data_IF_207230431869
#
_entry.id   IF_207230431869
#
_cell.length_a   1.000
_cell.length_b   1.000
_cell.length_c   1.000
_cell.angle_alpha   90.00
_cell.angle_beta   90.00
_cell.angle_gamma   90.00
#
_symmetry.space_group_name_H-M   'P 1'
#
loop_
_entity.id
_entity.type
_entity.pdbx_description
1 polymer ?
#
# COMPACT_ATOMS: atom_id res chain seq x y z
N UNK A 1 11.29 -0.57 9.72
CA UNK A 1 12.21 0.80 10.34
C UNK A 1 12.09 1.26 10.89
N UNK A 2 10.85 2.31 10.30
CA UNK A 2 10.22 3.31 10.53
C UNK A 2 10.12 2.78 12.28
N UNK A 3 9.42 1.07 12.64
CA UNK A 3 9.41 1.36 14.09
C UNK A 3 10.41 1.39 14.31
N UNK A 4 11.55 0.96 14.49
CA UNK A 4 12.83 1.22 14.96
C UNK A 4 13.09 2.79 15.52
N UNK A 5 12.48 3.36 14.36
CA UNK A 5 12.72 4.78 14.35
C UNK A 5 12.35 5.67 15.29
N UNK A 6 10.50 5.48 15.28
CA UNK A 6 9.54 5.15 16.35
C UNK A 6 10.16 4.63 17.75
N UNK A 7 10.77 4.08 17.70
CA UNK A 7 10.84 3.48 18.64
C UNK A 7 12.59 3.91 19.58
N UNK A 8 13.23 4.60 18.85
CA UNK A 8 14.58 5.50 19.08
C UNK A 8 13.85 6.54 19.37
N UNK A 9 12.87 7.15 18.79
CA UNK A 9 12.49 8.68 18.97
C UNK A 9 11.70 8.62 20.48
N UNK A 10 11.19 7.41 20.79
CA UNK A 10 10.27 7.59 21.94
C UNK A 10 11.43 7.52 23.11
N UNK A 11 12.68 6.39 22.65
CA UNK A 11 13.92 6.91 23.64
C UNK A 11 14.49 7.75 23.86
N UNK A 12 14.58 8.38 22.85
CA UNK A 12 15.35 9.71 22.38
C UNK A 12 15.03 11.00 22.88
N UNK A 13 13.40 10.99 23.41
CA UNK A 13 13.04 11.88 24.23
C UNK A 13 13.04 12.08 26.04
N UNK A 14 13.48 10.45 25.96
CA UNK A 14 14.35 10.66 27.58
C UNK A 14 15.74 10.85 27.97
N UNK A 15 16.23 10.98 26.62
CA UNK A 15 17.83 11.16 26.96
C UNK A 15 18.48 12.75 27.42
N UNK A 16 17.74 13.21 28.36
CA UNK A 16 17.67 14.19 29.49
C UNK A 16 18.45 13.61 30.82
N UNK A 17 18.13 12.30 31.00
CA UNK A 17 17.98 11.34 32.30
C UNK A 17 18.89 10.32 32.01
N UNK A 18 19.61 9.92 31.04
CA UNK A 18 19.65 8.46 30.58
C UNK A 18 21.50 7.83 31.74
N UNK A 19 21.84 8.57 32.40
CA UNK A 19 22.71 7.61 33.19
C UNK A 19 22.43 6.25 34.44
N UNK A 20 20.96 6.64 34.97
CA UNK A 20 20.39 5.49 36.03
C UNK A 20 19.42 4.34 35.59
N UNK A 21 19.12 4.49 34.22
CA UNK A 21 17.74 3.32 34.09
C UNK A 21 18.58 1.99 33.76
N UNK A 22 19.74 2.06 33.71
CA UNK A 22 20.26 1.03 33.19
C UNK A 22 20.30 0.04 34.42
N UNK A 23 20.06 0.25 36.12
CA UNK A 23 19.92 -0.93 36.66
C UNK A 23 19.02 -1.23 37.11
N UNK A 24 18.07 -0.89 36.69
CA UNK A 24 15.95 -1.63 36.74
C UNK A 24 16.25 -2.77 35.99
N UNK A 25 16.66 -2.37 34.51
CA UNK A 25 16.29 -3.69 33.54
C UNK A 25 16.48 -5.07 33.64
N UNK A 26 17.28 -5.17 34.15
CA UNK A 26 17.99 -6.58 34.53
C UNK A 26 17.25 -7.90 35.07
N UNK A 27 15.67 -6.76 36.03
CA UNK A 27 15.20 -7.92 36.96
C UNK A 27 13.94 -8.64 36.79
N UNK A 28 12.90 -7.55 35.67
CA UNK A 28 12.05 -8.54 34.90
C UNK A 28 11.69 -8.08 33.70
N UNK A 29 11.44 -9.03 33.02
CA UNK A 29 10.96 -9.30 31.60
C UNK A 29 11.03 -10.72 30.99
N UNK A 30 10.51 -11.73 31.25
CA UNK A 30 9.72 -12.81 30.56
C UNK A 30 9.34 -13.05 29.25
N UNK A 31 9.94 -13.56 28.35
CA UNK A 31 9.83 -13.22 27.49
C UNK A 31 8.34 -14.05 26.64
N UNK A 32 7.22 -13.24 26.53
CA UNK A 32 5.69 -13.86 26.00
C UNK A 32 5.74 -13.13 24.32
N UNK A 33 5.99 -14.85 23.81
CA UNK A 33 6.21 -15.02 22.34
C UNK A 33 5.05 -14.58 21.32
N UNK A 34 4.03 -14.37 21.88
CA UNK A 34 2.59 -14.15 21.12
C UNK A 34 2.09 -13.05 20.67
N UNK A 35 2.83 -12.17 21.02
CA UNK A 35 2.58 -10.50 20.69
C UNK A 35 3.37 -10.09 19.09
N UNK A 36 2.38 -9.90 18.44
CA UNK A 36 2.87 -9.00 17.73
C UNK A 36 3.95 -7.36 17.70
N UNK A 37 4.90 -7.54 16.89
CA UNK A 37 5.77 -6.17 16.99
C UNK A 37 4.83 -4.84 17.15
N UNK A 38 4.16 -4.38 16.34
CA UNK A 38 3.18 -3.19 17.14
C UNK A 38 2.62 -3.56 18.69
N UNK A 39 2.44 -4.30 18.57
CA UNK A 39 1.82 -4.78 20.23
C UNK A 39 3.29 -4.84 21.55
N UNK A 40 3.92 -5.02 20.62
CA UNK A 40 5.31 -5.32 21.48
C UNK A 40 5.78 -3.29 21.37
N UNK A 41 4.94 -2.33 20.77
CA UNK A 41 5.59 -1.19 20.52
C UNK A 41 4.14 -0.70 21.55
N UNK A 42 3.20 -0.98 22.02
CA UNK A 42 2.48 -0.61 22.66
C UNK A 42 2.64 -1.28 24.00
N UNK A 43 3.12 -2.63 24.22
CA UNK A 43 3.71 -2.72 25.50
C UNK A 43 4.74 -1.86 26.02
N UNK A 44 5.78 -1.94 24.90
CA UNK A 44 7.00 -1.11 25.14
C UNK A 44 6.62 0.41 25.81
N UNK A 45 5.84 1.01 25.16
CA UNK A 45 4.88 2.21 25.21
C UNK A 45 3.90 2.44 26.33
N UNK A 46 3.86 1.01 26.99
CA UNK A 46 2.99 1.13 28.68
C UNK A 46 3.97 0.74 29.45
N UNK A 47 5.03 -0.15 29.25
CA UNK A 47 6.23 -0.37 29.64
C UNK A 47 6.88 1.23 30.56
N UNK A 48 7.15 1.48 29.10
CA UNK A 48 7.81 2.65 29.27
C UNK A 48 6.63 3.77 29.97
N UNK A 49 5.67 3.24 30.54
CA UNK A 49 4.67 4.61 31.12
C UNK A 49 5.16 4.69 32.26
N UNK A 50 5.86 3.17 33.16
CA UNK A 50 6.50 3.55 34.51
C UNK A 50 7.73 4.31 34.29
N UNK A 51 7.96 5.46 33.53
CA UNK A 51 8.95 6.36 33.04
C UNK A 51 7.98 7.32 31.75
N UNK A 52 7.47 7.26 31.95
CA UNK A 52 7.30 8.42 30.76
C UNK A 52 6.46 9.57 31.48
N UNK A 53 6.02 10.13 32.73
CA UNK A 53 6.05 11.43 33.08
C UNK A 53 7.09 11.81 33.14
N UNK A 54 8.21 11.70 33.34
CA UNK A 54 9.13 12.63 33.01
C UNK A 54 9.97 13.17 31.81
N UNK A 55 9.32 12.47 30.46
CA UNK A 55 10.06 12.53 29.22
C UNK A 55 8.56 12.72 28.30
N UNK A 56 7.87 12.81 28.17
CA UNK A 56 6.13 13.12 27.58
C UNK A 56 5.21 13.99 28.40
N UNK A 57 5.22 14.92 28.28
CA UNK A 57 4.13 16.03 28.88
C UNK A 57 3.13 15.19 29.42
N UNK A 58 2.37 15.03 30.55
CA UNK A 58 0.75 14.38 30.78
C UNK A 58 0.01 15.04 29.53
N UNK A 59 -0.77 14.31 28.44
CA UNK A 59 -1.67 14.96 27.38
C UNK A 59 -0.93 15.22 26.04
N UNK A 60 0.44 14.91 25.76
CA UNK A 60 1.25 14.77 24.78
C UNK A 60 1.25 13.61 23.81
N UNK A 61 0.84 12.43 24.42
CA UNK A 61 0.97 11.10 24.43
C UNK A 61 0.32 10.86 22.34
N UNK A 62 -0.89 11.19 22.63
CA UNK A 62 -1.84 11.71 21.30
C UNK A 62 -1.21 12.22 20.36
N UNK A 63 -0.16 13.26 20.20
CA UNK A 63 0.52 13.83 19.07
C UNK A 63 1.78 12.47 18.55
N UNK A 64 2.14 11.92 19.11
CA UNK A 64 2.75 10.77 18.68
C UNK A 64 2.21 10.04 17.79
N UNK A 65 0.49 9.94 17.63
CA UNK A 65 -0.17 9.57 16.49
C UNK A 65 0.10 9.03 15.50
N UNK A 66 0.47 10.26 14.85
CA UNK A 66 1.50 10.97 13.67
C UNK A 66 2.28 9.42 13.05
N UNK A 67 3.01 9.23 13.98
CA UNK A 67 4.33 8.60 14.12
C UNK A 67 3.94 6.97 13.90
N UNK A 68 3.05 6.84 15.12
CA UNK A 68 2.58 5.52 15.35
C UNK A 68 1.25 5.02 14.25
N UNK A 69 0.85 5.54 13.30
CA UNK A 69 0.14 5.66 12.26
C UNK A 69 1.17 5.25 11.21
N UNK A 70 2.05 6.03 10.94
CA UNK A 70 3.19 6.26 9.79
C UNK A 70 4.05 4.58 9.90
N UNK A 71 3.89 4.22 11.15
CA UNK A 71 5.25 2.88 11.46
C UNK A 71 3.87 1.93 11.36
N UNK A 72 2.59 1.72 12.03
CA UNK A 72 2.15 0.68 11.80
C UNK A 72 1.29 0.58 9.90
N UNK A 73 0.90 1.43 9.54
CA UNK A 73 1.15 1.32 7.86
C UNK A 73 2.28 1.28 7.08
N UNK A 74 3.70 1.27 7.66
CA UNK A 74 4.85 1.31 6.62
C UNK A 74 4.98 -0.14 6.93
N UNK A 75 4.71 -0.87 8.34
CA UNK A 75 5.41 -2.22 8.54
C UNK A 75 4.33 -3.42 8.05
N UNK A 76 3.20 -2.64 7.06
CA UNK A 76 1.86 -3.87 7.17
C UNK A 76 0.99 -4.25 7.17
N UNK A 77 0.92 -3.98 8.52
CA UNK A 77 0.62 -4.38 9.56
C UNK A 77 -0.85 -4.46 9.40
N UNK A 78 -1.92 -5.66 9.84
CA UNK A 78 -3.63 -5.63 9.98
C UNK A 78 -4.24 -4.23 10.33
N UNK A 79 -4.76 -3.63 9.92
CA UNK A 79 -5.78 -2.71 10.43
C UNK A 79 -7.18 -2.81 10.56
N UNK A 80 -7.19 -3.85 11.89
CA UNK A 80 -8.15 -3.98 12.53
C UNK A 80 -8.06 -4.18 14.23
N UNK A 81 -9.24 -3.89 15.04
CA UNK A 81 -9.06 -4.05 15.83
C UNK A 81 -8.34 -2.63 16.47
N UNK A 82 -7.29 -2.58 17.57
CA UNK A 82 -6.55 -1.25 18.05
C UNK A 82 -5.83 -0.75 16.53
N UNK A 83 -5.24 -1.16 16.20
CA UNK A 83 -4.00 -0.75 14.88
C UNK A 83 -5.03 -0.32 14.23
N UNK A 84 -6.19 -0.70 13.52
CA UNK A 84 -7.23 0.13 13.11
C UNK A 84 -7.45 2.12 13.40
N UNK A 85 -7.66 1.54 14.72
CA UNK A 85 -7.72 3.34 15.55
C UNK A 85 -6.91 3.64 15.69
N UNK A 86 -5.70 3.42 16.26
CA UNK A 86 -4.42 3.80 15.68
C UNK A 86 -4.52 4.58 14.79
N UNK A 87 -4.43 3.80 13.64
CA UNK A 87 -4.21 4.78 12.43
C UNK A 87 -5.12 5.54 12.14
N UNK A 88 -6.59 5.13 12.52
CA UNK A 88 -7.90 6.55 12.42
C UNK A 88 -7.36 8.00 13.14
N UNK A 89 -7.19 7.40 14.13
CA UNK A 89 -6.84 8.61 14.86
C UNK A 89 -5.25 9.54 14.88
N UNK A 90 -4.21 8.68 13.98
CA UNK A 90 -2.68 9.09 13.52
C UNK A 90 -3.35 9.91 12.50
N UNK A 91 -3.82 9.47 11.59
CA UNK A 91 -3.96 10.28 10.46
C UNK A 91 -4.94 11.82 10.52
N UNK A 92 -5.38 11.80 11.48
CA UNK A 92 -6.81 13.07 12.01
C UNK A 92 -4.99 13.79 12.23
N UNK A 93 -4.29 13.51 13.32
CA UNK A 93 -3.29 13.97 14.24
C UNK A 93 -2.01 14.34 13.19
N UNK A 94 -1.24 13.87 11.96
CA UNK A 94 -0.68 13.85 10.97
C UNK A 94 -1.41 15.34 10.14
N UNK A 95 -2.76 15.18 10.18
CA UNK A 95 -3.24 16.03 8.92
C UNK A 95 -2.91 17.64 9.62
N UNK A 96 -3.17 17.67 10.76
CA UNK A 96 -2.42 18.74 11.58
C UNK A 96 -1.62 19.44 11.86
N UNK A 97 -0.50 18.38 11.12
CA UNK A 97 1.14 18.89 10.93
C UNK A 97 1.96 19.69 12.10
N UNK A 98 2.29 18.97 12.95
CA UNK A 98 2.58 19.69 14.19
C UNK A 98 4.06 19.17 13.96
N UNK A 99 4.56 18.23 13.71
CA UNK A 99 6.14 18.11 13.45
C UNK A 99 6.38 18.65 12.10
N UNK A 100 7.69 19.69 11.94
CA UNK A 100 7.86 20.19 10.83
C UNK A 100 8.66 19.06 9.85
N UNK A 101 9.22 18.14 10.34
CA UNK A 101 9.92 16.98 9.79
C UNK A 101 8.45 16.52 8.67
N UNK A 102 7.48 16.12 9.51
CA UNK A 102 6.69 15.79 8.52
C UNK A 102 5.87 16.94 7.22
N UNK A 103 5.63 17.53 8.18
CA UNK A 103 4.87 19.00 7.10
C UNK A 103 5.98 19.04 5.65
N UNK A 104 7.55 19.00 6.07
CA UNK A 104 8.75 19.44 4.80
C UNK A 104 7.88 18.04 4.59
N UNK A 105 8.23 17.13 4.81
CA UNK A 105 8.26 15.64 3.89
C UNK A 105 6.65 15.65 3.24
N UNK A 106 5.53 16.08 3.71
CA UNK A 106 4.49 16.35 3.15
C UNK A 106 4.53 17.03 1.49
N UNK A 107 4.98 18.12 2.13
CA UNK A 107 5.39 19.10 1.22
C UNK A 107 6.20 19.26 -0.30
N UNK A 108 7.12 17.87 0.25
CA UNK A 108 8.20 17.55 -0.89
C UNK A 108 7.43 16.47 -2.30
N UNK A 109 6.74 15.77 -1.26
CA UNK A 109 5.23 14.80 -1.64
C UNK A 109 3.88 15.29 -1.98
N UNK A 110 4.45 16.82 -2.24
CA UNK A 110 3.22 17.30 -3.05
C UNK A 110 1.74 16.24 -2.34
N UNK A 111 1.90 16.17 -0.87
CA UNK A 111 0.69 16.23 -0.21
C UNK A 111 -0.50 17.07 0.30
N UNK A 112 -1.17 17.28 0.35
CA UNK A 112 -1.77 18.68 1.12
C UNK A 112 -3.00 18.73 1.93
N UNK A 113 -2.42 18.24 3.37
CA UNK A 113 -3.57 17.57 4.57
C UNK A 113 -4.57 18.63 4.70
N UNK A 114 -5.69 18.63 5.14
CA UNK A 114 -7.20 19.05 5.14
C UNK A 114 -7.27 18.71 6.81
N UNK A 115 -7.30 19.48 7.30
CA UNK A 115 -8.07 18.76 9.02
C UNK A 115 -9.34 20.02 9.02
N UNK A 116 -9.93 19.39 8.95
CA UNK A 116 -11.43 19.69 9.32
C UNK A 116 -12.00 19.91 11.13
N UNK A 117 -11.90 20.57 11.77
CA UNK A 117 -12.94 20.63 13.17
C UNK A 117 -14.21 21.08 12.82
N UNK A 118 -15.62 19.85 12.85
CA UNK A 118 -16.93 20.17 12.61
C UNK A 118 -17.35 20.77 13.72
N UNK A 119 -18.12 21.35 14.26
CA UNK A 119 -19.28 22.02 14.98
C UNK A 119 -20.35 20.86 14.12
N UNK A 120 -21.09 20.10 14.98
CA UNK A 120 -22.50 20.40 13.93
C UNK A 120 -23.51 20.56 14.81
N UNK A 121 -24.10 22.12 13.57
CA UNK A 121 -24.55 22.84 13.86
C UNK A 121 -25.89 21.98 13.75
N UNK A 122 -26.60 21.34 15.31
CA UNK A 122 -27.94 20.94 15.46
C UNK A 122 -28.81 21.30 14.89
N UNK A 123 -29.69 21.28 13.89
CA UNK A 123 -30.88 20.51 13.82
C UNK A 123 -31.47 20.16 12.60
N UNK A 124 -30.81 20.47 11.60
CA UNK A 124 -31.42 20.61 10.06
C UNK A 124 -30.77 19.15 9.45
N UNK A 125 -29.82 18.59 10.07
CA UNK A 125 -28.43 17.71 9.44
C UNK A 125 -28.89 16.41 10.32
N UNK A 126 -29.32 16.53 11.47
CA UNK A 126 -29.06 15.36 12.37
C UNK A 126 -30.57 14.51 12.26
N UNK A 127 -31.54 14.99 11.68
CA UNK A 127 -32.44 13.66 11.29
C UNK A 127 -32.32 12.95 9.81
N UNK A 128 -31.61 13.66 9.25
CA UNK A 128 -30.97 12.56 7.86
C UNK A 128 -29.32 11.54 8.33
N UNK A 129 -28.43 12.60 9.09
CA UNK A 129 -27.31 11.50 9.58
C UNK A 129 -27.25 10.68 10.30
N UNK A 130 -28.11 11.05 11.59
CA UNK A 130 -27.86 10.88 13.03
C UNK A 130 -28.49 9.50 13.52
N UNK A 131 -29.71 9.01 12.45
CA UNK A 131 -30.26 7.41 12.76
C UNK A 131 -29.71 6.40 13.20
N UNK A 132 -28.31 6.39 13.01
CA UNK A 132 -27.02 5.65 13.19
C UNK A 132 -25.61 5.74 13.83
N UNK A 133 -25.43 6.35 14.55
CA UNK A 133 -24.20 6.73 15.31
C UNK A 133 -24.27 7.82 16.19
N UNK A 134 -24.34 7.44 17.72
CA UNK A 134 -24.63 7.71 18.87
C UNK A 134 -23.50 8.21 19.20
N UNK A 135 -23.06 9.41 18.95
CA UNK A 135 -22.27 10.39 20.07
C UNK A 135 -22.09 11.86 19.55
N UNK A 136 -22.93 12.58 20.36
CA UNK A 136 -22.70 14.23 20.08
C UNK A 136 -21.15 14.50 20.44
N UNK A 137 -20.70 14.53 20.17
CA UNK A 137 -19.40 15.63 20.25
C UNK A 137 -18.57 15.64 18.45
N UNK A 138 -17.50 16.83 18.57
CA UNK A 138 -17.43 17.05 17.49
C UNK A 138 -16.49 16.07 16.60
N UNK A 139 -16.90 15.81 14.89
CA UNK A 139 -16.17 15.33 14.18
C UNK A 139 -14.65 15.87 13.62
N UNK A 140 -14.13 15.04 13.99
CA UNK A 140 -12.67 15.69 13.46
C UNK A 140 -12.41 14.75 12.03
N UNK A 141 -11.90 15.27 11.07
CA UNK A 141 -11.71 14.93 9.63
C UNK A 141 -10.61 15.38 8.78
N UNK A 142 -10.43 14.38 8.04
CA UNK A 142 -8.72 14.46 6.77
C UNK A 142 -8.90 14.29 6.00
N UNK A 143 -8.59 14.03 4.67
CA UNK A 143 -8.32 13.85 3.33
C UNK A 143 -7.31 12.53 3.22
N UNK A 144 -6.37 12.56 4.59
CA UNK A 144 -4.90 11.67 4.74
C UNK A 144 -6.06 10.10 4.77
N UNK A 145 -5.23 9.34 4.00
CA UNK A 145 -5.74 8.15 4.01
C UNK A 145 -4.80 7.05 4.25
N UNK A 146 -4.75 6.11 4.72
CA UNK A 146 -3.83 5.10 4.93
C UNK A 146 -2.60 4.66 4.18
N UNK A 147 -3.59 5.10 2.52
CA UNK A 147 -2.56 4.78 1.04
C UNK A 147 -1.53 5.78 1.38
N UNK A 148 -1.41 7.34 1.56
CA UNK A 148 -0.52 8.43 1.88
C UNK A 148 0.48 8.24 2.78
N UNK A 149 0.00 7.86 3.89
CA UNK A 149 1.11 6.96 4.44
C UNK A 149 1.93 5.80 3.85
N UNK A 150 1.41 4.59 3.45
CA UNK A 150 1.87 3.59 3.08
C UNK A 150 2.94 4.12 1.56
N UNK A 151 2.26 4.41 1.18
CA UNK A 151 2.99 4.80 -0.76
C UNK A 151 3.51 5.70 -1.00
N UNK A 152 3.24 6.80 -0.25
CA UNK A 152 4.50 8.37 -0.46
C UNK A 152 5.07 8.57 0.98
N UNK A 153 4.80 8.64 2.11
CA UNK A 153 5.57 8.76 3.05
C UNK A 153 6.74 7.93 3.65
N UNK A 154 6.03 6.52 3.88
CA UNK A 154 6.59 5.55 3.93
C UNK A 154 8.26 5.40 3.02
N UNK A 155 7.74 5.13 1.93
CA UNK A 155 8.88 4.64 0.75
C UNK A 155 9.82 5.94 0.93
N UNK A 156 9.63 7.20 1.37
CA UNK A 156 10.73 7.74 1.29
C UNK A 156 11.35 8.08 2.41
N UNK A 157 10.80 7.42 3.52
CA UNK A 157 11.35 7.51 4.89
C UNK A 157 11.98 6.34 4.68
N UNK A 158 11.66 5.09 4.09
CA UNK A 158 12.65 3.92 4.66
C UNK A 158 13.58 3.83 3.20
N UNK A 159 13.79 5.18 2.52
CA UNK A 159 15.11 5.10 1.28
C UNK A 159 16.66 5.25 2.09
N UNK A 160 16.18 6.17 3.14
CA UNK A 160 17.70 6.43 3.77
C UNK A 160 17.91 4.72 4.71
N UNK A 161 17.66 3.56 4.57
CA UNK A 161 17.81 2.43 4.98
C UNK A 161 18.62 1.82 4.13
N UNK A 162 18.43 2.13 2.80
CA UNK A 162 19.26 1.17 1.94
C UNK A 162 20.39 1.88 1.21
N UNK A 163 20.81 2.74 1.81
CA UNK A 163 22.10 3.66 1.21
C UNK A 163 22.87 4.13 2.60
N UNK A 164 22.99 3.90 3.49
CA UNK A 164 23.76 4.13 4.78
C UNK A 164 23.24 5.68 5.71
N UNK A 165 22.15 5.97 5.45
CA UNK A 165 21.71 7.46 5.85
C UNK A 165 20.61 7.09 6.65
N UNK A 166 20.83 6.30 7.57
CA UNK A 166 19.50 5.56 8.08
C UNK A 166 19.14 7.13 9.22
N UNK A 167 20.17 8.07 10.21
CA UNK A 167 20.44 9.14 10.55
C UNK A 167 19.48 10.26 10.13
N UNK A 168 19.38 10.78 8.70
CA UNK A 168 18.55 11.52 7.70
C UNK A 168 17.04 11.57 8.40
N UNK A 169 16.50 10.46 8.31
CA UNK A 169 15.23 10.08 8.40
C UNK A 169 14.81 10.54 10.41
N UNK A 170 15.77 9.71 11.13
CA UNK A 170 15.72 10.50 11.94
C UNK A 170 15.63 11.36 12.53
N UNK A 171 16.81 12.62 11.98
CA UNK A 171 16.96 13.82 12.05
C UNK A 171 15.95 14.50 11.63
N UNK A 172 15.67 13.99 10.57
CA UNK A 172 14.09 14.88 9.71
C UNK A 172 12.51 14.71 11.13
N UNK A 173 12.42 13.44 11.26
CA UNK A 173 11.27 13.42 12.69
C UNK A 173 12.06 13.52 13.82
N UNK A 174 12.26 13.91 14.11
CA UNK A 174 13.37 14.68 15.26
C UNK A 174 13.66 15.87 15.62
N UNK A 175 13.53 16.67 14.46
CA UNK A 175 13.93 18.40 14.41
C UNK A 175 12.96 18.92 14.67
N UNK A 176 13.30 20.34 15.49
CA UNK A 176 12.23 21.27 15.07
C UNK A 176 12.14 22.57 14.83
N UNK A 177 13.73 22.88 13.73
CA UNK A 177 13.99 23.98 13.07
C UNK A 177 13.12 23.77 11.57
N UNK A 178 12.51 24.41 11.23
CA UNK A 178 12.15 24.56 9.81
C UNK A 178 12.79 24.53 8.68
N UNK A 179 13.93 25.40 8.81
CA UNK A 179 14.92 25.12 7.49
C UNK A 179 15.89 24.05 7.67
N UNK A 180 15.84 23.27 8.74
CA UNK A 180 16.73 22.27 8.43
C UNK A 180 15.85 21.30 7.94
N UNK A 181 14.37 20.92 8.62
CA UNK A 181 13.36 20.10 8.27
C UNK A 181 13.12 19.83 6.40
N UNK A 182 13.41 21.21 6.14
CA UNK A 182 13.06 21.30 4.60
C UNK A 182 14.08 20.56 3.77
N UNK A 183 15.66 21.66 4.21
CA UNK A 183 17.17 20.54 3.76
C UNK A 183 16.72 19.18 3.91
N UNK A 184 16.34 18.66 4.58
CA UNK A 184 16.15 16.91 5.37
C UNK A 184 15.08 16.54 4.19
N UNK A 185 14.28 17.27 4.35
CA UNK A 185 13.13 16.24 3.28
C UNK A 185 13.47 16.63 1.75
N UNK A 186 13.95 17.57 1.31
CA UNK A 186 14.71 17.72 -0.25
C UNK A 186 15.54 16.24 0.09
N UNK A 187 16.30 16.71 0.17
CA UNK A 187 17.68 15.42 0.40
C UNK A 187 16.73 14.41 0.50
N UNK A 188 16.04 13.83 1.35
CA UNK A 188 15.05 12.17 1.42
C UNK A 188 14.85 12.64 -0.03
N UNK A 189 13.46 13.40 -0.79
CA UNK A 189 13.42 12.92 -2.07
C UNK A 189 13.96 13.18 -2.83
N UNK A 190 15.38 13.74 -3.10
CA UNK A 190 15.94 13.30 -4.20
C UNK A 190 16.40 11.87 -4.36
N UNK A 191 16.86 11.57 -3.30
CA UNK A 191 17.44 9.69 -2.76
C UNK A 191 16.53 9.16 -3.47
N UNK A 192 14.98 9.35 -2.76
CA UNK A 192 13.91 8.69 -3.18
C UNK A 192 13.85 8.41 -5.09
N UNK A 193 13.53 10.17 -5.54
CA UNK A 193 13.65 9.98 -6.71
C UNK A 193 14.18 9.09 -7.77
N UNK A 194 15.90 9.16 -6.79
CA UNK A 194 16.98 8.59 -7.79
C UNK A 194 16.99 6.98 -7.87
N UNK A 195 16.47 6.59 -6.94
CA UNK A 195 15.72 5.04 -6.69
C UNK A 195 14.68 4.71 -7.33
N UNK A 196 13.92 5.43 -7.59
CA UNK A 196 12.83 5.24 -8.41
C UNK A 196 13.24 5.20 -10.06
N UNK A 197 14.00 5.96 -10.36
CA UNK A 197 14.52 6.23 -11.59
C UNK A 197 15.39 4.13 -12.00
N UNK A 198 16.29 4.28 -11.22
CA UNK A 198 16.70 2.90 -11.34
C UNK A 198 16.02 1.62 -10.75
N UNK A 199 14.86 1.54 -10.19
CA UNK A 199 13.80 0.99 -10.06
C UNK A 199 13.61 0.57 -11.63
N UNK A 200 12.85 1.73 -11.93
CA UNK A 200 12.24 1.76 -13.78
C UNK A 200 13.16 1.38 -14.87
N UNK A 201 14.64 1.96 -14.55
CA UNK A 201 15.34 0.66 -15.58
C UNK A 201 15.20 -0.85 -15.50
N UNK A 202 15.24 -0.94 -14.07
CA UNK A 202 15.95 -2.42 -14.23
C UNK A 202 14.50 -3.05 -14.23
N UNK A 203 13.42 -2.43 -14.47
CA UNK A 203 11.65 -2.67 -14.49
C UNK A 203 11.86 -2.81 -16.21
N UNK A 204 12.21 -2.11 -17.29
CA UNK A 204 11.95 -1.66 -18.26
C UNK A 204 13.30 -2.93 -19.04
N UNK A 205 14.46 -3.22 -18.43
CA UNK A 205 15.69 -4.19 -18.98
C UNK A 205 14.55 -5.55 -18.77
N UNK A 206 14.21 -5.65 -17.77
CA UNK A 206 13.06 -7.13 -17.05
C UNK A 206 12.27 -7.18 -18.76
N UNK A 207 11.33 -6.29 -18.77
CA UNK A 207 9.98 -6.21 -19.61
C UNK A 207 10.60 -6.85 -21.04
N UNK A 208 11.66 -5.99 -21.68
CA UNK A 208 12.32 -6.24 -22.81
C UNK A 208 12.88 -7.82 -23.04
N UNK A 209 13.45 -8.55 -21.73
CA UNK A 209 14.04 -9.41 -22.05
C UNK A 209 12.52 -11.31 -22.02
N UNK A 210 11.61 -10.40 -21.36
CA UNK A 210 10.23 -11.33 -21.11
C UNK A 210 9.28 -11.22 -22.45
N UNK A 211 9.22 -10.16 -23.40
CA UNK A 211 9.05 -10.27 -24.74
C UNK A 211 9.58 -11.22 -25.23
N UNK A 212 10.24 -11.83 -25.14
CA UNK A 212 11.36 -12.54 -26.32
C UNK A 212 11.11 -14.61 -25.89
N UNK A 213 10.38 -14.13 -24.80
CA UNK A 213 10.44 -15.42 -24.02
C UNK A 213 9.21 -15.89 -23.48
N UNK A 214 9.03 -17.91 -23.91
CA UNK A 214 7.96 -18.13 -22.99
C UNK A 214 7.75 -17.92 -21.80
N UNK A 215 6.63 -17.53 -20.84
CA UNK A 215 6.55 -17.54 -19.53
C UNK A 215 6.23 -19.06 -18.92
N UNK A 216 7.40 -19.69 -18.76
CA UNK A 216 7.01 -20.65 -17.43
C UNK A 216 6.51 -20.17 -15.99
N UNK A 217 6.07 -21.00 -15.40
CA UNK A 217 5.84 -20.92 -13.89
C UNK A 217 6.16 -19.90 -12.95
N UNK A 218 7.51 -20.14 -12.97
CA UNK A 218 8.59 -18.83 -12.44
C UNK A 218 8.75 -18.28 -13.49
N UNK A 219 9.47 -16.35 -12.68
CA UNK A 219 10.00 -15.81 -13.61
C UNK A 219 11.50 -15.64 -12.89
N UNK A 220 11.91 -16.00 -13.79
CA UNK A 220 13.48 -15.71 -13.03
C UNK A 220 14.37 -15.14 -14.17
N UNK A 221 14.77 -13.50 -13.54
CA UNK A 221 15.53 -12.93 -14.47
C UNK A 221 17.01 -12.39 -13.37
N UNK A 222 17.82 -12.10 -14.38
CA UNK A 222 19.61 -11.77 -13.61
C UNK A 222 20.00 -10.99 -13.98
N UNK A 223 20.97 -10.02 -13.66
CA UNK A 223 22.08 -9.01 -13.70
C UNK A 223 22.89 -8.74 -12.92
N UNK A 224 23.81 -8.54 -13.47
CA UNK A 224 25.18 -7.87 -12.48
C UNK A 224 25.25 -6.54 -12.31
N UNK A 225 24.27 -5.80 -13.58
CA UNK A 225 24.35 -4.06 -13.41
C UNK A 225 22.96 -4.08 -12.45
N UNK A 226 22.66 -4.37 -11.88
CA UNK A 226 20.67 -4.54 -10.97
C UNK A 226 21.54 -4.49 -9.35
N UNK A 227 21.62 -3.19 -9.49
CA UNK A 227 21.59 -3.19 -7.50
C UNK A 227 20.73 -4.25 -6.51
N UNK A 228 21.72 -4.69 -5.73
CA UNK A 228 20.52 -5.71 -4.71
C UNK A 228 19.66 -4.96 -3.55
N UNK A 229 19.50 -3.84 -3.75
CA UNK A 229 18.78 -2.75 -2.99
C UNK A 229 17.26 -2.46 -3.46
N UNK A 230 17.20 -2.67 -5.28
CA UNK A 230 16.42 -1.96 -5.63
C UNK A 230 15.43 -3.54 -6.87
N UNK A 231 16.08 -4.68 -6.80
CA UNK A 231 15.40 -5.50 -7.23
C UNK A 231 14.17 -6.46 -6.70
N UNK A 232 14.31 -6.19 -5.47
CA UNK A 232 13.17 -6.33 -4.39
C UNK A 232 11.71 -5.55 -5.17
N UNK A 233 12.13 -4.72 -5.38
CA UNK A 233 10.70 -3.63 -5.91
C UNK A 233 10.18 -4.42 -7.36
N UNK A 234 11.12 -4.36 -8.14
CA UNK A 234 10.81 -5.30 -9.36
C UNK A 234 10.24 -6.71 -9.36
N UNK A 235 10.60 -7.18 -8.44
CA UNK A 235 10.38 -8.80 -8.19
C UNK A 235 8.68 -8.57 -7.50
N UNK A 236 8.73 -7.57 -7.11
CA UNK A 236 7.03 -7.31 -6.48
C UNK A 236 6.14 -6.90 -7.74
N UNK A 237 6.68 -6.08 -8.15
CA UNK A 237 5.70 -5.68 -9.39
C UNK A 237 5.61 -6.71 -10.47
N UNK A 238 6.25 -7.84 -10.39
CA UNK A 238 6.11 -8.47 -11.46
C UNK A 238 5.21 -9.84 -10.91
N UNK A 239 5.98 -10.15 -9.68
CA UNK A 239 4.82 -11.01 -9.23
C UNK A 239 3.27 -10.37 -9.44
N UNK A 240 3.18 -9.47 -9.05
CA UNK A 240 1.47 -8.40 -8.87
C UNK A 240 1.47 -8.39 -10.49
N UNK A 241 1.88 -8.29 -11.65
CA UNK A 241 1.41 -8.07 -12.64
C UNK A 241 1.29 -9.72 -13.47
N UNK A 242 1.84 -10.72 -12.68
CA UNK A 242 2.26 -11.90 -13.28
C UNK A 242 1.25 -12.75 -12.39
N UNK A 243 1.13 -12.60 -11.67
CA UNK A 243 0.28 -13.87 -10.56
C UNK A 243 1.49 -14.99 -10.52
N UNK A 244 3.03 -14.67 -10.85
CA UNK A 244 4.01 -15.98 -10.65
C UNK A 244 5.19 -15.68 -9.40
N UNK A 245 5.43 -16.68 -8.50
CA UNK A 245 6.71 -16.26 -8.35
C UNK A 245 7.59 -15.92 -8.97
N UNK A 246 8.65 -14.86 -8.61
CA UNK A 246 9.40 -13.82 -8.96
C UNK A 246 10.79 -14.20 -8.29
N UNK A 247 11.91 -14.45 -9.19
CA UNK A 247 13.24 -14.49 -8.76
C UNK A 247 14.32 -13.78 -9.53
N UNK A 248 14.43 -12.50 -8.93
CA UNK A 248 15.45 -11.45 -9.80
C UNK A 248 16.75 -11.34 -8.97
N UNK A 249 17.78 -12.24 -9.48
CA UNK A 249 19.63 -12.00 -9.11
C UNK A 249 20.25 -10.93 -9.46
N UNK A 250 21.26 -10.36 -8.73
CA UNK A 250 21.93 -9.85 -8.86
C UNK A 250 23.13 -10.58 -8.87
N UNK A 251 24.02 -11.00 -9.96
CA UNK A 251 24.60 -11.51 -10.16
C UNK A 251 26.44 -10.47 -9.87
N UNK A 252 27.38 -11.28 -9.62
CA UNK A 252 28.57 -10.00 -9.16
C UNK A 252 29.61 -10.87 -8.68
N UNK A 253 30.65 -11.23 -10.19
CA UNK A 253 31.56 -12.78 -10.00
C UNK A 253 31.39 -13.66 -9.74
N UNK A 254 31.99 -14.47 -8.85
CA UNK A 254 31.60 -16.25 -8.65
C UNK A 254 29.86 -15.73 -7.79
N UNK A 255 29.34 -14.83 -7.35
CA UNK A 255 28.27 -15.24 -6.17
C UNK A 255 27.06 -14.24 -6.82
N UNK A 256 25.52 -14.95 -6.79
CA UNK A 256 24.63 -14.36 -7.13
C UNK A 256 23.93 -14.04 -5.82
N UNK A 257 23.19 -13.02 -5.57
CA UNK A 257 22.11 -13.04 -5.01
C UNK A 257 20.54 -12.78 -5.37
N UNK A 258 19.84 -13.39 -4.63
CA UNK A 258 18.15 -13.08 -5.36
C UNK A 258 17.28 -11.93 -3.98
N UNK A 259 16.59 -11.12 -4.71
CA UNK A 259 15.75 -10.79 -4.23
C UNK A 259 14.00 -11.70 -4.62
N UNK A 260 13.57 -12.12 -3.66
CA UNK A 260 12.81 -13.34 -4.21
C UNK A 260 10.94 -12.69 -3.90
N UNK A 261 10.04 -13.00 -4.52
CA UNK A 261 8.57 -12.62 -4.33
C UNK A 261 7.71 -14.02 -4.67
N UNK A 262 7.18 -14.14 -4.38
CA UNK A 262 5.82 -15.19 -4.33
C UNK A 262 4.54 -15.03 -4.53
N UNK A 263 3.66 -16.12 -4.45
CA UNK A 263 1.85 -15.99 -4.85
C UNK A 263 1.81 -17.20 -3.70
N UNK A 264 0.66 -16.79 -2.97
CA UNK A 264 0.07 -17.57 -1.79
C UNK A 264 0.39 -18.76 -1.44
N UNK A 265 -0.02 -19.37 -3.28
CA UNK A 265 0.42 -20.64 -3.41
C UNK A 265 1.51 -21.73 -3.64
N UNK A 266 2.54 -21.04 -3.77
CA UNK A 266 4.55 -21.33 -3.83
C UNK A 266 4.60 -20.91 -2.70
N UNK A 267 5.03 -21.62 -1.42
CA UNK A 267 6.32 -21.32 -0.30
C UNK A 267 7.40 -21.00 -1.01
N UNK A 268 8.03 -19.67 -1.39
CA UNK A 268 9.33 -19.88 -1.46
C UNK A 268 10.45 -20.25 -0.57
N UNK A 269 10.18 -20.66 0.76
CA UNK A 269 11.20 -20.70 2.05
C UNK A 269 11.14 -22.24 1.71
N UNK A 270 9.90 -23.12 1.57
CA UNK A 270 10.15 -24.73 1.52
C UNK A 270 10.95 -24.73 -0.44
N UNK A 271 10.53 -24.60 -0.84
CA UNK A 271 10.87 -24.46 -2.15
C UNK A 271 12.35 -24.59 -2.51
N UNK A 272 13.21 -23.35 -1.02
CA UNK A 272 14.09 -23.12 -1.10
C UNK A 272 14.77 -24.47 -0.79
N UNK A 273 14.45 -24.47 0.27
CA UNK A 273 15.13 -25.62 1.70
C UNK A 273 15.13 -27.48 0.78
N UNK A 274 14.15 -27.39 -0.29
CA UNK A 274 14.58 -28.66 -1.03
C UNK A 274 15.86 -28.77 -2.39
N UNK A 275 15.79 -27.19 -2.31
CA UNK A 275 17.22 -27.39 -2.92
C UNK A 275 18.65 -26.51 -2.25
N UNK A 276 18.50 -26.78 -0.74
CA UNK A 276 19.80 -26.16 0.08
C UNK A 276 21.08 -26.52 -0.49
N UNK A 277 21.17 -27.58 -1.00
CA UNK A 277 22.13 -27.93 -1.37
C UNK A 277 23.47 -27.17 -1.90
N UNK A 278 22.70 -26.77 -2.93
CA UNK A 278 22.87 -25.47 -4.02
C UNK A 278 23.33 -23.53 -3.43
N UNK A 279 22.42 -23.93 -2.13
CA UNK A 279 22.63 -22.29 -1.61
C UNK A 279 23.41 -22.42 -0.58
N UNK A 280 24.36 -20.83 -0.57
CA UNK A 280 25.39 -20.61 0.43
C UNK A 280 24.34 -20.34 1.93
N UNK A 281 23.16 -20.03 1.49
CA UNK A 281 22.23 -18.82 2.71
C UNK A 281 20.93 -18.86 1.78
N UNK A 282 20.17 -18.75 2.95
CA UNK A 282 18.56 -18.62 2.78
C UNK A 282 17.91 -17.96 3.81
N UNK A 283 16.81 -17.40 3.10
CA UNK A 283 15.95 -17.10 4.55
C UNK A 283 14.83 -16.48 4.31
N UNK A 284 13.70 -16.18 5.08
CA UNK A 284 12.28 -15.27 4.47
C UNK A 284 11.03 -15.96 5.37
N UNK A 285 10.03 -15.26 4.69
CA UNK A 285 8.48 -15.47 4.75
C UNK A 285 8.12 -16.02 3.62
N UNK A 286 7.28 -17.11 3.54
CA UNK A 286 6.47 -18.05 2.76
C UNK A 286 6.38 -17.19 1.01
N UNK A 287 6.03 -15.99 1.53
CA UNK A 287 5.38 -14.87 0.02
C UNK A 287 6.71 -14.30 -0.31
N UNK A 288 8.12 -13.89 0.61
CA UNK A 288 9.14 -12.68 0.50
C UNK A 288 10.45 -13.73 1.12
N UNK A 289 11.85 -13.63 -0.02
CA UNK A 289 12.56 -14.24 1.05
C UNK A 289 13.80 -13.82 -0.37
N UNK A 290 14.96 -14.29 0.08
CA UNK A 290 16.53 -13.83 -0.52
C UNK A 290 17.36 -15.03 -0.36
N UNK A 291 18.22 -15.17 -1.08
CA UNK A 291 19.39 -16.23 -0.61
C UNK A 291 20.43 -15.97 -1.28
N UNK A 292 21.50 -16.69 -1.60
CA UNK A 292 23.09 -16.48 -2.05
C UNK A 292 23.35 -17.89 -1.81
N UNK A 293 24.22 -17.56 -3.68
CA UNK A 293 24.59 -18.97 -4.13
C UNK A 293 25.45 -18.70 -4.74
N UNK A 294 26.88 -19.40 -5.35
CA UNK A 294 27.39 -19.36 -6.19
C UNK A 294 26.99 -19.21 -7.64
N UNK A 295 27.96 -18.35 -8.36
CA UNK A 295 27.05 -18.21 -9.81
C UNK A 295 26.71 -19.39 -10.67
N UNK A 296 27.95 -20.67 -10.60
CA UNK A 296 27.80 -21.65 -11.06
C UNK A 296 26.65 -22.82 -11.02
N UNK A 297 26.57 -22.29 -9.68
CA UNK A 297 24.94 -23.35 -9.29
C UNK A 297 23.66 -22.89 -10.09
N UNK A 298 23.38 -21.35 -10.27
CA UNK A 298 22.16 -20.34 -10.54
C UNK A 298 21.63 -21.51 -11.68
N UNK A 299 21.91 -22.12 -13.02
CA UNK A 299 20.85 -22.75 -13.87
C UNK A 299 20.59 -24.34 -12.75
N UNK A 300 21.23 -24.92 -12.07
CA UNK A 300 21.02 -26.11 -11.01
C UNK A 300 20.11 -25.25 -10.32
N UNK A 301 20.11 -24.26 -9.68
CA UNK A 301 19.16 -24.24 -9.16
C UNK A 301 18.00 -23.51 -9.39
N UNK A 302 17.74 -23.15 -10.46
CA UNK A 302 16.47 -22.79 -11.44
C UNK A 302 15.58 -23.91 -11.87
N UNK A 303 16.20 -25.23 -12.17
CA UNK A 303 16.14 -26.16 -12.70
C UNK A 303 15.24 -26.86 -11.44
N UNK A 304 16.03 -27.14 -10.38
CA UNK A 304 15.18 -27.40 -8.92
C UNK A 304 14.00 -26.53 -8.78
N UNK A 305 13.98 -25.30 -8.71
CA UNK A 305 12.68 -24.57 -8.00
C UNK A 305 11.20 -24.93 -9.72
N UNK A 306 11.92 -24.63 -10.93
CA UNK A 306 10.84 -25.51 -11.77
C UNK A 306 10.31 -26.28 -11.83
N UNK A 307 11.19 -27.25 -11.73
CA UNK A 307 10.71 -28.95 -11.02
C UNK A 307 9.50 -28.98 -9.94
N UNK A 308 9.68 -27.96 -9.00
CA UNK A 308 9.05 -28.16 -7.75
C UNK A 308 7.74 -26.86 -7.66
N UNK A 309 7.79 -25.98 -9.31
CA UNK A 309 6.47 -25.58 -9.68
C UNK A 309 5.92 -26.01 -9.84
N UNK A 310 6.25 -27.14 -11.06
CA UNK A 310 5.62 -28.19 -12.15
C UNK A 310 4.65 -29.10 -11.25
N UNK A 311 5.21 -29.20 -10.18
CA UNK A 311 4.35 -30.58 -9.37
C UNK A 311 3.20 -29.59 -8.27
N UNK A 312 3.64 -28.20 -8.06
CA UNK A 312 3.01 -27.66 -7.13
C UNK A 312 1.70 -26.46 -7.36
N UNK A 313 2.49 -26.17 -8.25
CA UNK A 313 1.67 -24.96 -9.39
C UNK A 313 1.01 -25.37 -10.38
N UNK A 314 -0.54 -25.26 -10.11
CA UNK A 314 -1.35 -25.25 -11.89
C UNK A 314 -1.98 -24.57 -12.22
N UNK A 315 -1.79 -24.19 -13.59
CA UNK A 315 -2.16 -22.93 -14.29
C UNK A 315 -3.05 -21.78 -13.91
N UNK A 316 -4.23 -22.50 -12.79
CA UNK A 316 -5.29 -21.58 -12.89
C UNK A 316 -4.00 -20.68 -11.33
N UNK A 317 -3.44 -21.33 -10.85
CA UNK A 317 -2.93 -20.20 -9.80
C UNK A 317 -2.36 -19.61 -10.36
N UNK A 318 -1.87 -19.57 -11.47
CA UNK A 318 -0.71 -18.22 -12.06
C UNK A 318 -1.69 -17.40 -13.11
N UNK A 319 -3.30 -17.13 -12.95
CA UNK A 319 -3.82 -16.27 -13.61
C UNK A 319 -4.45 -15.00 -12.44
N UNK A 320 -4.66 -13.23 -12.67
CA UNK A 320 -4.89 -12.85 -11.59
C UNK A 320 -6.15 -13.12 -11.24
N UNK A 321 -6.61 -12.98 -10.17
CA UNK A 321 -7.66 -12.84 -9.47
C UNK A 321 -8.11 -11.31 -9.04
N UNK A 322 -9.44 -11.52 -9.08
CA UNK A 322 -10.14 -10.35 -8.34
C UNK A 322 -11.60 -10.69 -7.66
N UNK A 323 -11.20 -10.28 -5.99
CA UNK A 323 -12.35 -10.55 -5.14
C UNK A 323 -13.39 -9.42 -5.42
N UNK A 324 -14.32 -10.12 -5.68
CA UNK A 324 -15.64 -9.04 -5.83
C UNK A 324 -16.35 -8.96 -4.56
N UNK A 325 -16.60 -7.86 -3.49
CA UNK A 325 -17.40 -7.65 -2.28
C UNK A 325 -18.60 -7.80 -2.14
N UNK A 326 -19.26 -7.33 -3.29
CA UNK A 326 -20.47 -7.18 -3.72
C UNK A 326 -21.22 -6.48 -5.01
N UNK A 327 -22.02 -7.18 -5.77
CA UNK A 327 -22.56 -7.01 -6.78
C UNK A 327 -23.93 -5.92 -6.18
N UNK A 328 -23.59 -4.58 -6.86
CA UNK A 328 -24.95 -3.43 -6.80
C UNK A 328 -25.44 -2.92 -8.09
N UNK A 329 -26.68 -2.92 -7.60
CA UNK A 329 -27.25 -1.99 -8.61
C UNK A 329 -26.87 -0.54 -9.02
N UNK A 330 -27.62 -0.20 -10.39
CA UNK A 330 -27.18 1.16 -10.62
C UNK A 330 -27.85 1.55 -9.09
N UNK A 331 -28.79 1.98 -8.92
CA UNK A 331 -29.82 2.99 -7.89
C UNK A 331 -29.09 3.00 -6.71
N UNK A 332 -27.98 2.07 -6.04
CA UNK A 332 -27.64 1.55 -5.01
C UNK A 332 -25.95 2.47 -5.12
N UNK A 333 -25.52 3.07 -6.34
CA UNK A 333 -24.37 4.24 -6.48
C UNK A 333 -24.87 5.09 -6.28
N UNK A 334 -24.87 6.03 -5.25
CA UNK A 334 -25.18 6.95 -4.15
C UNK A 334 -24.28 7.54 -3.25
N UNK A 335 -24.61 8.77 -2.79
CA UNK A 335 -23.77 8.92 -1.58
C UNK A 335 -23.58 8.46 -0.14
N UNK A 336 -25.08 7.56 -0.40
CA UNK A 336 -25.19 7.01 1.39
C UNK A 336 -24.70 5.10 1.14
N UNK A 337 -24.20 5.11 -0.09
CA UNK A 337 -23.34 3.92 -0.29
C UNK A 337 -22.11 4.42 -0.42
N UNK A 338 -21.30 5.36 -0.57
CA UNK A 338 -20.13 6.02 -0.11
C UNK A 338 -20.14 6.13 0.80
N UNK A 339 -20.84 6.84 1.62
CA UNK A 339 -20.63 7.19 3.34
C UNK A 339 -20.50 5.99 4.00
N UNK A 340 -21.61 5.21 3.89
CA UNK A 340 -21.36 3.77 4.56
C UNK A 340 -20.32 3.11 4.53
N UNK A 341 -19.41 2.96 3.00
CA UNK A 341 -18.27 2.34 2.58
C UNK A 341 -16.96 3.30 3.33
N UNK A 342 -17.23 4.27 3.73
CA UNK A 342 -15.93 5.18 3.79
C UNK A 342 -15.90 5.26 5.47
N UNK A 343 -17.01 4.72 5.79
CA UNK A 343 -17.20 4.19 7.32
C UNK A 343 -16.60 2.97 7.75
N UNK A 344 -16.29 2.38 6.86
CA UNK A 344 -15.16 1.01 6.95
C UNK A 344 -13.59 1.45 6.80
N UNK A 345 -13.16 3.00 6.39
CA UNK A 345 -11.93 3.39 6.53
C UNK A 345 -11.35 3.62 7.80
N UNK A 346 -9.86 3.14 8.02
CA UNK A 346 -9.49 3.24 7.24
C UNK A 346 -9.01 2.01 6.35
N UNK A 347 -8.90 1.59 5.14
CA UNK A 347 -8.70 0.77 4.00
C UNK A 347 -6.55 0.67 4.50
N UNK A 348 -6.72 -0.47 3.99
CA UNK A 348 -5.30 -1.16 4.28
C UNK A 348 -5.51 -2.58 4.09
N UNK A 349 -4.05 -3.31 5.08
CA UNK A 349 -3.73 -4.65 5.24
C UNK A 349 -4.68 -5.06 5.87
N UNK A 350 -5.48 -6.36 5.22
CA UNK A 350 -6.30 -6.95 6.16
C UNK A 350 -7.74 -6.45 6.37
N UNK A 351 -7.81 -5.44 5.77
CA UNK A 351 -9.01 -4.73 5.53
C UNK A 351 -8.92 -3.67 4.12
N UNK A 352 -8.76 -4.05 3.07
CA UNK A 352 -8.88 -3.62 1.56
C UNK A 352 -10.42 -2.59 1.11
N UNK A 353 -9.83 -1.51 0.84
CA UNK A 353 -11.48 -1.02 0.42
C UNK A 353 -11.91 -2.07 -0.48
N UNK A 354 -13.61 -2.04 -0.36
CA UNK A 354 -14.34 -3.16 -1.02
C UNK A 354 -14.38 -2.43 -2.53
N UNK A 355 -14.11 -3.72 -3.04
CA UNK A 355 -14.82 -3.63 -4.47
C UNK A 355 -16.31 -4.70 -5.36
N UNK A 356 -16.81 -3.49 -5.60
CA UNK A 356 -18.06 -3.76 -6.41
C UNK A 356 -18.18 -4.19 -7.57
N UNK A 357 -19.28 -4.86 -7.83
CA UNK A 357 -19.69 -4.98 -9.33
C UNK A 357 -21.07 -4.24 -10.06
N UNK A 358 -20.67 -3.82 -11.18
CA UNK A 358 -22.03 -3.69 -11.78
C UNK A 358 -21.94 -4.21 -13.25
N UNK A 359 -22.82 -4.97 -13.36
CA UNK A 359 -23.18 -5.61 -14.52
C UNK A 359 -23.66 -4.78 -15.66
N UNK A 360 -23.56 -5.25 -16.90
CA UNK A 360 -24.35 -4.70 -18.33
C UNK A 360 -24.47 -3.29 -18.38
N UNK A 361 -22.98 -2.39 -18.13
CA UNK A 361 -23.22 -1.22 -18.38
C UNK A 361 -23.10 -0.56 -19.81
N UNK A 362 -23.66 0.25 -20.11
CA UNK A 362 -23.34 0.61 -21.87
C UNK A 362 -21.91 1.84 -21.69
N UNK A 363 -20.96 1.72 -22.52
CA UNK A 363 -20.57 2.61 -22.61
C UNK A 363 -21.11 3.83 -23.67
N UNK A 364 -21.85 4.71 -23.38
CA UNK A 364 -22.36 6.00 -23.71
C UNK A 364 -21.07 7.18 -24.13
N UNK A 365 -19.97 7.16 -23.42
CA UNK A 365 -18.64 8.11 -24.00
C UNK A 365 -17.41 7.68 -23.19
N UNK A 366 -16.11 7.38 -23.95
CA UNK A 366 -15.04 7.08 -23.64
C UNK A 366 -14.06 8.16 -23.98
N UNK A 367 -13.05 8.44 -23.42
CA UNK A 367 -11.83 9.76 -23.79
C UNK A 367 -10.63 8.81 -22.72
N UNK A 368 -9.48 9.55 -23.45
CA UNK A 368 -8.35 9.44 -22.35
C UNK A 368 -7.95 11.06 -21.29
N UNK A 369 -7.40 10.44 -20.64
CA UNK A 369 -7.71 12.16 -19.60
C UNK A 369 -5.91 11.91 -19.12
N UNK A 370 -5.26 12.99 -18.34
CA UNK A 370 -4.31 13.14 -17.82
C UNK A 370 -2.89 13.51 -19.14
N UNK A 371 -1.65 13.74 -18.34
CA UNK A 371 -0.62 14.20 -19.12
C UNK A 371 -0.26 12.69 -19.83
N UNK A 372 -0.55 12.28 -21.28
CA UNK A 372 0.27 11.19 -21.81
C UNK A 372 -1.15 10.30 -22.20
N UNK A 373 -2.29 10.86 -22.00
CA UNK A 373 -3.53 10.02 -22.50
C UNK A 373 -3.84 8.52 -22.02
N UNK A 374 -3.18 8.45 -19.66
CA UNK A 374 -2.42 7.99 -19.18
C UNK A 374 -3.77 7.36 -18.74
N UNK A 375 -5.38 7.73 -18.09
CA UNK A 375 -5.94 7.44 -17.27
C UNK A 375 -7.11 7.54 -18.31
N UNK A 376 -8.15 6.29 -18.46
CA UNK A 376 -9.33 5.98 -19.12
C UNK A 376 -10.28 6.64 -18.20
N UNK A 377 -10.98 7.85 -19.36
CA UNK A 377 -12.42 7.99 -18.68
C UNK A 377 -13.57 7.51 -19.18
N UNK A 378 -14.68 6.86 -18.66
CA UNK A 378 -16.26 6.70 -19.22
C UNK A 378 -17.02 7.40 -18.47
N UNK A 379 -17.97 7.37 -19.90
CA UNK A 379 -19.66 7.59 -19.27
C UNK A 379 -20.77 5.89 -19.86
N UNK A 380 -21.21 5.99 -18.19
CA UNK A 380 -22.03 4.76 -18.32
C UNK A 380 -23.24 5.04 -18.16
N UNK A 381 -24.16 4.12 -19.32
CA UNK A 381 -25.26 4.46 -19.03
C UNK A 381 -26.21 3.14 -19.03
N UNK A 382 -27.06 2.70 -17.78
CA UNK A 382 -27.79 1.51 -17.55
C UNK A 382 -29.13 1.95 -17.58
N UNK A 383 -29.96 1.44 -18.42
CA UNK A 383 -31.25 0.71 -18.40
C UNK A 383 -31.63 -0.33 -17.96
N UNK A 384 -32.16 -0.56 -16.49
CA UNK A 384 -33.08 -1.08 -16.06
C UNK A 384 -34.18 -1.61 -16.34
N UNK A 385 -34.41 -3.02 -16.48
CA UNK A 385 -35.12 -3.54 -17.12
C UNK A 385 -37.01 -3.16 -17.42
N UNK A 386 -37.02 -2.44 -15.98
CA UNK A 386 -38.64 -1.83 -15.55
C UNK A 386 -38.87 -0.49 -15.46
N UNK A 387 -37.19 0.50 -15.85
CA UNK A 387 -37.33 1.52 -15.71
C UNK A 387 -37.37 2.81 -17.15
N UNK A 388 -38.12 3.26 -17.34
CA UNK A 388 -37.53 4.47 -18.30
C UNK A 388 -36.64 5.29 -17.85
N UNK A 389 -35.94 5.43 -16.66
CA UNK A 389 -35.09 6.16 -15.91
C UNK A 389 -33.55 5.63 -16.98
N UNK A 390 -32.80 6.43 -17.73
CA UNK A 390 -31.52 6.14 -17.91
C UNK A 390 -30.94 6.48 -16.85
N UNK A 391 -30.01 5.99 -15.77
CA UNK A 391 -28.76 6.52 -15.04
C UNK A 391 -27.28 6.24 -16.01
N UNK A 392 -26.87 7.65 -15.56
CA UNK A 392 -26.02 8.22 -15.92
C UNK A 392 -24.58 7.83 -15.02
N UNK A 393 -23.60 7.09 -15.42
CA UNK A 393 -22.83 6.98 -14.12
C UNK A 393 -21.14 7.23 -14.60
N UNK A 394 -20.38 8.20 -13.83
CA UNK A 394 -18.65 8.98 -14.33
C UNK A 394 -18.42 7.46 -13.64
N UNK A 395 -16.93 7.06 -14.60
CA UNK A 395 -15.91 6.38 -14.16
C UNK A 395 -14.83 6.36 -14.77
N UNK A 396 -13.28 6.03 -13.82
CA UNK A 396 -12.36 6.25 -14.03
C UNK A 396 -11.21 5.44 -13.99
N UNK A 397 -10.71 4.88 -14.84
CA UNK A 397 -9.45 3.63 -14.64
C UNK A 397 -7.88 4.59 -14.22
N UNK A 398 -7.24 4.53 -13.57
CA UNK A 398 -5.96 5.10 -13.63
C UNK A 398 -4.62 4.19 -14.03
N UNK A 399 -4.37 4.67 -14.91
CA UNK A 399 -3.31 4.38 -15.95
C UNK A 399 -4.02 2.72 -17.10
N UNK A 400 -5.35 2.76 -16.75
CA UNK A 400 -6.10 2.15 -18.16
C UNK A 400 -6.34 2.73 -19.67
N UNK A 401 -5.58 4.27 -19.63
CA UNK A 401 -5.15 4.33 -21.31
C UNK A 401 -5.49 3.92 -22.85
N UNK A 402 -4.19 2.86 -21.66
CA UNK A 402 -4.19 1.47 -23.65
C UNK A 402 -4.32 0.03 -23.08
N UNK A 403 -4.79 -0.06 -21.81
CA UNK A 403 -5.38 -1.70 -21.03
C UNK A 403 -6.63 -1.93 -22.21
N UNK A 404 -7.55 -0.99 -22.56
CA UNK A 404 -8.95 -1.17 -22.86
C UNK A 404 -9.34 0.13 -23.75
N UNK A 405 -7.59 -0.26 -24.79
CA UNK A 405 -8.06 0.52 -26.21
C UNK A 405 -8.73 0.18 -26.96
N UNK A 406 -9.40 -0.97 -27.18
CA UNK A 406 -10.09 -1.96 -28.13
C UNK A 406 -11.49 -1.33 -27.53
N UNK A 407 -12.10 -0.95 -26.82
CA UNK A 407 -13.12 -0.42 -25.94
C UNK A 407 -14.21 0.40 -27.11
N UNK A 408 -15.15 0.49 -27.01
CA UNK A 408 -15.97 1.16 -28.13
C UNK A 408 -17.50 2.10 -27.59
N UNK A 409 -18.00 2.96 -27.69
CA UNK A 409 -18.90 3.46 -27.45
C UNK A 409 -20.45 2.56 -27.82
N UNK A 410 -21.32 2.14 -26.91
CA UNK A 410 -21.98 0.78 -27.06
C UNK A 410 -21.92 -0.48 -26.96
N UNK A 411 -20.45 -0.42 -26.41
CA UNK A 411 -19.70 -1.61 -25.66
C UNK A 411 -20.84 -2.02 -24.44
N UNK A 412 -20.93 -2.96 -23.97
CA UNK A 412 -21.58 -3.70 -23.08
C UNK A 412 -20.58 -4.10 -22.04
N UNK A 413 -20.58 -3.81 -20.90
CA UNK A 413 -19.45 -3.93 -20.02
C UNK A 413 -19.92 -4.26 -18.09
N UNK A 414 -19.21 -5.21 -17.86
CA UNK A 414 -19.17 -5.52 -16.40
C UNK A 414 -17.66 -5.06 -15.79
N UNK A 415 -17.82 -4.01 -14.36
CA UNK A 415 -17.12 -3.24 -14.32
C UNK A 415 -17.12 -3.53 -12.66
N UNK A 416 -16.12 -3.79 -12.26
CA UNK A 416 -15.37 -3.97 -10.53
C UNK A 416 -14.43 -2.02 -10.62
N UNK A 417 -15.24 -2.21 -9.54
CA UNK A 417 -14.79 -0.48 -9.32
C UNK A 417 -14.66 -0.35 -7.16
N UNK A 418 -14.00 0.74 -7.52
CA UNK A 418 -14.48 1.07 -5.97
C UNK A 418 -14.86 3.04 -6.26
N UNK A 419 -15.79 2.96 -4.92
CA UNK A 419 -16.25 4.59 -5.01
C UNK A 419 -15.49 5.35 -5.14
N UNK A 420 -15.63 6.77 -5.57
CA UNK A 420 -14.83 8.05 -5.57
C UNK A 420 -14.96 9.00 -5.49
N UNK A 421 -15.53 9.82 -4.50
CA UNK A 421 -15.38 10.80 -4.64
C UNK A 421 -14.60 12.24 -5.32
N UNK A 422 -15.35 12.95 -6.49
CA UNK A 422 -14.65 13.90 -6.83
C UNK A 422 -14.94 15.32 -6.85
N UNK A 423 -13.99 15.59 -5.85
CA UNK A 423 -14.49 17.23 -5.43
C UNK A 423 -13.51 18.27 -6.05
N UNK A 424 -14.43 18.95 -7.32
CA UNK A 424 -13.47 20.22 -7.86
C UNK A 424 -14.85 21.32 -7.97
N UNK A 425 -14.02 22.17 -7.86
CA UNK A 425 -14.41 23.94 -7.75
C UNK A 425 -15.47 24.06 -7.12
N UNK A 426 -16.04 23.38 -5.75
CA UNK A 426 -16.92 23.42 -4.64
C UNK A 426 -18.18 22.07 -5.11
N UNK A 427 -18.23 21.56 -6.09
CA UNK A 427 -18.76 20.57 -6.29
C UNK A 427 -18.53 19.19 -6.65
N UNK A 428 -19.23 18.06 -5.68
CA UNK A 428 -18.54 16.98 -5.67
C UNK A 428 -19.45 16.20 -6.21
N UNK A 429 -19.17 15.27 -6.85
CA UNK A 429 -19.66 14.07 -8.17
C UNK A 429 -19.27 12.74 -7.35
N UNK A 430 -20.12 11.63 -7.29
CA UNK A 430 -19.15 10.35 -7.34
C UNK A 430 -19.13 9.79 -8.51
N UNK A 431 -18.19 9.29 -8.53
CA UNK A 431 -17.36 8.11 -9.96
C UNK A 431 -16.93 6.96 -9.61
N UNK A 432 -16.92 5.97 -10.26
CA UNK A 432 -16.57 4.73 -10.12
C UNK A 432 -14.87 4.55 -10.26
N UNK A 433 -14.34 4.14 -9.62
CA UNK A 433 -12.89 4.06 -9.69
C UNK A 433 -12.61 2.60 -10.30
N UNK A 434 -12.36 2.65 -11.71
CA UNK A 434 -12.36 1.30 -12.23
C UNK A 434 -10.97 0.24 -11.60
N UNK A 435 -11.54 -0.91 -11.52
CA UNK A 435 -10.30 -1.72 -10.85
C UNK A 435 -10.07 -2.69 -11.60
N UNK A 436 -11.07 -3.12 -12.47
CA UNK A 436 -11.20 -3.70 -13.71
C UNK A 436 -12.70 -4.05 -14.54
N UNK A 437 -12.24 -4.84 -15.82
CA UNK A 437 -13.47 -4.17 -16.81
C UNK A 437 -13.40 -5.42 -17.85
N UNK A 438 -14.84 -6.14 -17.64
CA UNK A 438 -15.07 -7.08 -18.46
C UNK A 438 -16.05 -6.76 -19.57
N UNK A 439 -16.19 -7.03 -21.09
CA UNK A 439 -16.81 -7.15 -21.85
C UNK A 439 -17.63 -8.31 -22.09
N UNK A 440 -19.03 -7.81 -21.96
CA UNK A 440 -20.18 -8.63 -21.84
C UNK A 440 -20.63 -9.18 -23.32
N UNK A 441 -19.54 -10.48 -23.25
CA UNK A 441 -20.05 -11.05 -24.83
C UNK A 441 -21.55 -11.22 -25.24
N UNK A 442 -21.87 -10.69 -25.93
CA UNK A 442 -23.39 -11.12 -26.82
C UNK A 442 -23.60 -12.74 -26.90
N UNK A 443 -24.20 -13.06 -25.67
CA UNK A 443 -24.79 -14.33 -26.12
C UNK A 443 -25.66 -14.65 -27.39
N UNK A 444 -24.82 -14.75 -28.90
CA UNK A 444 -25.49 -15.17 -29.89
C UNK A 444 -25.90 -16.32 -29.28
N UNK A 445 -26.86 -16.78 -28.31
CA UNK A 445 -27.96 -17.95 -29.15
C UNK A 445 -28.65 -18.12 -30.10
N UNK A 446 -27.99 -19.03 -31.00
CA UNK A 446 -28.87 -18.91 -32.21
C UNK A 446 -29.98 -19.55 -31.62
N UNK A 447 -30.92 -18.70 -32.05
CA UNK A 447 -32.53 -18.86 -32.47
C UNK A 447 -32.46 -19.74 -33.29
N UNK A 448 -32.86 -21.48 -32.93
CA UNK A 448 -33.33 -22.40 -33.99
C UNK A 448 -34.99 -21.99 -33.99
#
# INVERSE_FOLDING_TARGET
MAFKLVQALVADFGKNSWSDARKGVKARGEKNNSLTRPQRLSEALAGAAAVIPEIIPEGWEKWLLDLVALATVADMVPLLGENRTLVKYGLIVLAQANRVGLKELMRVANLTPVFKKGKIDAEEEMEKLVSRIETGRYAFMTNLKSRDLGFILAPRINVTSSLAHANIAYELLSTNLGEEAKILAEKINEINESKYKVINTVISDIEKKLVEKEMGKIIFEASDKWPAGVIRWAAQKFRDKYSRPVFIFNVSGEKAKASIRSIPQFNVVEAMAECDELLDKFGGHPCAAGCRLKAENLDKFKACLEKIAEKKLKDEDLEPSLEIDCQVLAEEINWQSYDLTESFAPFGMKNPSPVFMLENAEISAIRTVGNGDKHLKLELEISEKNSLEIKKIQAIGFNHGVKFDDLKIGDKVDIAFEFLANEWNGTRELELKIVDLKRCELCELPFE
#
